data_IF_202551468639
#
_entry.id   IF_202551468639
#
_cell.length_a   1.000
_cell.length_b   1.000
_cell.length_c   1.000
_cell.angle_alpha   90.00
_cell.angle_beta   90.00
_cell.angle_gamma   90.00
#
_symmetry.space_group_name_H-M   'P 1'
#
loop_
_entity.id
_entity.type
_entity.pdbx_description
1 polymer ?
#
# COMPACT_ATOMS: atom_id res chain seq x y z
N UNK A 1 6.39 -5.70 19.24
CA UNK A 1 6.67 -4.41 19.04
C UNK A 1 5.58 -3.41 19.76
N UNK A 2 5.48 -2.65 20.70
CA UNK A 2 3.97 -1.87 20.92
C UNK A 2 3.81 -0.99 19.98
N UNK A 3 2.54 -0.67 19.51
CA UNK A 3 2.14 0.25 18.87
C UNK A 3 1.46 1.08 19.87
N UNK A 4 1.99 2.02 20.17
CA UNK A 4 1.14 3.38 21.27
C UNK A 4 0.10 4.18 20.65
N UNK A 5 -1.14 3.56 20.68
CA UNK A 5 -2.05 4.11 20.71
C UNK A 5 -2.94 5.19 19.50
N UNK A 6 -2.58 4.72 18.28
CA UNK A 6 -2.51 6.08 17.19
C UNK A 6 -2.96 4.29 16.30
N UNK A 7 -3.70 4.41 15.67
CA UNK A 7 -4.16 3.90 14.09
C UNK A 7 -3.42 3.66 13.01
N UNK A 8 -2.49 2.88 13.19
CA UNK A 8 -1.04 2.50 12.95
C UNK A 8 -1.07 1.19 12.27
N UNK A 9 -1.15 1.16 11.22
CA UNK A 9 -0.44 -0.19 10.13
C UNK A 9 1.05 -0.41 10.02
N UNK A 10 1.65 -1.47 9.73
CA UNK A 10 2.55 -1.89 9.51
C UNK A 10 2.01 -2.94 8.05
N UNK A 11 3.59 -2.61 7.03
CA UNK A 11 3.53 -3.36 5.84
C UNK A 11 5.01 -4.11 5.96
N UNK A 12 4.53 -5.70 5.50
CA UNK A 12 5.88 -5.90 5.34
C UNK A 12 6.89 -5.87 6.23
N UNK A 13 7.18 -5.73 7.49
CA UNK A 13 8.28 -5.44 8.16
C UNK A 13 8.81 -3.82 8.21
N UNK A 14 7.91 -3.15 7.61
CA UNK A 14 8.34 -1.39 7.69
C UNK A 14 7.60 -0.99 9.30
N UNK A 15 8.50 0.49 9.22
CA UNK A 15 7.88 0.72 10.73
C UNK A 15 6.28 1.10 10.98
N UNK A 16 5.83 1.10 11.82
CA UNK A 16 4.25 1.53 11.93
C UNK A 16 3.80 2.95 11.43
N UNK A 17 2.69 2.84 10.86
CA UNK A 17 2.85 4.76 10.35
C UNK A 17 1.13 4.87 10.78
N UNK A 18 1.27 5.46 11.57
CA UNK A 18 -0.39 6.32 12.06
C UNK A 18 -0.72 7.30 10.69
N UNK A 19 -2.00 6.87 11.23
CA UNK A 19 -3.16 7.88 9.74
C UNK A 19 -2.56 9.11 9.47
N UNK A 20 -1.65 9.90 10.46
CA UNK A 20 -1.49 11.42 10.04
C UNK A 20 -0.31 10.85 9.17
N UNK A 21 0.92 10.20 9.38
CA UNK A 21 1.50 10.10 8.53
C UNK A 21 1.20 9.22 7.41
N UNK A 22 0.49 8.60 7.37
CA UNK A 22 -0.11 8.13 6.39
C UNK A 22 -0.66 8.57 5.19
N UNK A 23 -1.34 9.53 5.80
CA UNK A 23 -1.90 10.64 4.78
C UNK A 23 -1.17 11.59 4.42
N UNK A 24 -0.25 12.04 5.01
CA UNK A 24 0.97 12.87 4.29
C UNK A 24 2.08 11.98 3.40
N UNK A 25 2.28 10.37 3.89
CA UNK A 25 3.20 10.14 2.22
C UNK A 25 2.01 9.72 1.41
N UNK A 26 1.42 9.19 1.56
CA UNK A 26 0.38 8.87 0.62
C UNK A 26 0.10 7.66 0.45
N UNK A 27 -0.60 7.21 0.14
CA UNK A 27 -1.48 5.36 0.26
C UNK A 27 -0.56 4.24 -0.54
N UNK A 28 0.23 4.89 -1.87
CA UNK A 28 0.74 3.91 -2.71
C UNK A 28 2.68 3.95 -1.84
N UNK A 29 2.84 4.97 -1.62
CA UNK A 29 4.24 5.47 -1.35
C UNK A 29 4.47 4.40 0.69
N UNK A 30 2.87 4.73 0.78
CA UNK A 30 3.35 3.71 2.17
C UNK A 30 3.07 2.52 2.13
N UNK A 31 2.52 1.63 1.24
CA UNK A 31 2.06 0.64 0.86
C UNK A 31 3.66 -0.37 0.25
N UNK A 32 3.84 0.91 -0.66
CA UNK A 32 5.26 0.18 -1.45
C UNK A 32 6.49 0.56 -0.47
N UNK A 33 6.80 0.99 0.48
CA UNK A 33 7.75 1.57 1.30
C UNK A 33 8.69 0.28 1.45
N UNK A 34 9.91 0.31 0.81
CA UNK A 34 10.77 -0.66 1.23
C UNK A 34 12.33 -0.24 1.53
N UNK A 35 13.06 -1.39 1.51
CA UNK A 35 14.48 -1.13 2.21
C UNK A 35 14.97 -1.37 0.62
N UNK A 36 14.46 -1.93 -0.35
CA UNK A 36 15.71 -2.56 -1.65
C UNK A 36 16.46 -1.55 -1.91
N UNK A 37 17.91 -1.17 -2.65
CA UNK A 37 18.85 -0.67 -2.97
C UNK A 37 17.53 0.46 -4.34
N UNK A 38 17.99 1.55 -4.64
CA UNK A 38 17.13 2.60 -5.48
C UNK A 38 17.04 1.92 -6.73
N UNK A 39 18.16 1.17 -7.15
CA UNK A 39 18.50 0.39 -8.69
C UNK A 39 16.91 -0.67 -8.88
N UNK A 40 17.10 -1.07 -7.75
CA UNK A 40 15.74 -1.95 -7.79
C UNK A 40 14.83 -1.80 -7.84
N UNK A 41 14.32 -0.53 -7.23
CA UNK A 41 12.81 -0.43 -7.27
C UNK A 41 12.26 0.19 -8.79
N UNK A 42 11.74 -0.18 -9.02
CA UNK A 42 10.20 -0.11 -9.94
C UNK A 42 9.84 1.35 -10.12
N UNK A 43 9.45 1.07 -8.97
CA UNK A 43 8.45 2.32 -8.45
C UNK A 43 9.31 2.81 -6.84
N UNK A 44 9.71 4.14 -7.14
CA UNK A 44 10.78 4.24 -5.73
C UNK A 44 9.52 5.13 -5.42
N UNK A 45 9.00 4.90 -4.04
CA UNK A 45 8.26 5.64 -2.72
C UNK A 45 9.07 7.13 -2.43
N UNK A 46 10.54 7.24 -2.05
CA UNK A 46 11.02 8.29 -1.88
C UNK A 46 11.32 9.42 -2.74
N UNK A 47 10.85 9.14 -3.95
CA UNK A 47 10.30 10.02 -5.28
C UNK A 47 9.74 10.31 -5.42
N UNK A 48 8.83 9.70 -5.30
CA UNK A 48 6.92 10.18 -5.86
C UNK A 48 6.50 11.32 -4.26
N UNK A 49 5.88 12.32 -4.72
CA UNK A 49 4.74 12.96 -3.70
C UNK A 49 3.43 11.99 -4.00
N UNK A 50 2.45 12.30 -2.90
CA UNK A 50 1.01 11.50 -3.34
C UNK A 50 0.48 12.08 -4.39
N UNK A 51 0.25 13.03 -5.04
CA UNK A 51 -0.09 12.96 -6.48
C UNK A 51 0.29 12.48 -7.69
N UNK A 52 1.60 12.52 -7.74
CA UNK A 52 2.46 11.50 -8.48
C UNK A 52 2.47 10.22 -8.40
N UNK A 53 2.51 9.58 -7.16
CA UNK A 53 2.40 8.40 -6.79
C UNK A 53 0.52 7.63 -7.36
N UNK A 54 -0.71 8.24 -6.94
CA UNK A 54 -2.19 8.78 -7.38
C UNK A 54 -1.95 8.80 -8.61
N UNK A 55 -1.26 9.74 -9.29
CA UNK A 55 -1.44 9.84 -11.03
C UNK A 55 -1.32 8.33 -11.70
N UNK A 56 0.24 8.00 -11.38
CA UNK A 56 0.55 6.70 -11.43
C UNK A 56 0.17 5.49 -11.93
N UNK A 57 -0.51 5.58 -10.77
CA UNK A 57 -1.57 4.54 -10.08
C UNK A 57 -2.71 4.39 -11.18
N UNK A 58 -3.45 5.81 -11.16
CA UNK A 58 -4.83 5.39 -12.44
C UNK A 58 -4.35 5.87 -13.60
N UNK A 59 -3.38 6.54 -13.62
CA UNK A 59 -2.73 6.15 -15.22
C UNK A 59 -3.26 4.59 -15.51
N UNK A 60 -2.00 3.70 -15.03
CA UNK A 60 -1.40 2.74 -15.58
C UNK A 60 -2.83 1.32 -15.00
N UNK A 61 -3.80 1.87 -14.02
CA UNK A 61 -5.32 0.87 -13.89
C UNK A 61 -6.40 1.80 -13.88
N UNK A 62 -6.71 2.27 -15.07
CA UNK A 62 -8.19 3.41 -15.44
C UNK A 62 -9.25 2.52 -15.15
N UNK A 63 -9.05 0.75 -14.74
CA UNK A 63 -10.17 0.45 -14.16
C UNK A 63 -10.09 0.06 -12.44
N UNK A 64 -9.29 0.98 -11.96
CA UNK A 64 -8.79 0.89 -10.39
C UNK A 64 -8.11 -0.70 -10.26
N UNK A 65 -7.18 -0.01 -8.93
CA UNK A 65 -6.36 -1.29 -8.33
C UNK A 65 -6.71 -1.49 -7.25
N UNK A 66 -7.76 -2.43 -7.12
CA UNK A 66 -8.79 -2.14 -5.96
C UNK A 66 -8.06 -3.23 -4.75
N UNK A 67 -8.17 -3.24 -3.96
CA UNK A 67 -7.46 -3.59 -2.36
C UNK A 67 -8.69 -4.65 -2.37
N UNK A 68 -8.21 -6.13 -1.94
CA UNK A 68 -9.61 -7.24 -1.07
C UNK A 68 -8.61 -7.65 -0.19
N UNK A 69 -9.59 -8.03 0.43
CA UNK A 69 -9.19 -8.64 2.03
C UNK A 69 -9.85 -10.11 1.75
N UNK A 70 -8.60 -10.93 1.87
CA UNK A 70 -8.48 -12.64 1.44
C UNK A 70 -9.00 -13.26 3.35
N UNK A 71 -8.11 -13.14 3.95
CA UNK A 71 -8.42 -13.90 5.12
C UNK A 71 -8.12 -12.75 6.30
N UNK A 72 -9.11 -12.37 7.19
CA UNK A 72 -8.90 -11.97 8.74
C UNK A 72 -8.08 -12.70 9.98
N UNK A 73 -7.02 -12.54 10.16
CA UNK A 73 -6.21 -13.22 11.04
C UNK A 73 -6.50 -12.93 12.68
N UNK A 74 -7.01 -11.43 13.35
CA UNK A 74 -7.20 -11.41 13.95
C UNK A 74 -8.29 -10.22 14.24
N UNK A 75 -8.81 -9.96 15.47
CA UNK A 75 -9.88 -8.48 15.73
C UNK A 75 -9.52 -7.31 16.03
N UNK A 76 -9.95 -6.48 17.12
CA UNK A 76 -9.60 -5.12 17.56
C UNK A 76 -9.21 -5.51 19.22
N UNK A 77 -8.44 -4.90 19.67
CA UNK A 77 -7.86 -3.49 18.84
C UNK A 77 -6.39 -3.51 17.99
N UNK A 78 -5.84 -5.06 17.38
CA UNK A 78 -5.16 -5.66 16.74
C UNK A 78 -5.60 -6.38 15.55
N UNK A 79 -6.14 -5.96 14.47
CA UNK A 79 -6.56 -6.23 13.60
C UNK A 79 -5.22 -6.53 12.38
N UNK A 80 -5.25 -8.20 12.45
CA UNK A 80 -4.39 -8.75 11.16
C UNK A 80 -5.05 -9.26 9.86
N UNK A 81 -4.45 -8.94 8.78
CA UNK A 81 -5.45 -9.73 7.78
C UNK A 81 -4.70 -9.63 6.89
N UNK A 82 -4.72 -10.46 5.91
CA UNK A 82 -3.94 -10.67 4.42
C UNK A 82 -5.17 -10.32 3.52
N UNK A 83 -4.29 -9.39 2.24
CA UNK A 83 -5.04 -9.05 0.83
C UNK A 83 -4.20 -8.94 0.28
N UNK A 84 -5.20 -8.85 -1.58
CA UNK A 84 -4.13 -8.73 -2.38
C UNK A 84 -4.92 -7.38 -2.97
N UNK A 85 -3.79 -6.65 -3.47
CA UNK A 85 -4.13 -5.37 -4.96
C UNK A 85 -4.12 -6.19 -5.85
N UNK A 86 -4.83 -5.58 -6.85
CA UNK A 86 -5.42 -6.19 -8.31
C UNK A 86 -5.77 -5.57 -8.72
N UNK A 87 -5.56 -5.51 -10.47
CA UNK A 87 -6.22 -4.68 -11.42
C UNK A 87 -5.74 -4.96 -13.03
N UNK A 88 -6.08 -4.31 -14.01
CA UNK A 88 -5.64 -4.19 -14.98
C UNK A 88 -4.69 -3.73 -15.40
N UNK A 89 -3.77 -4.08 -15.93
CA UNK A 89 -2.57 -2.81 -16.40
C UNK A 89 -3.31 -2.52 -17.97
N UNK A 90 -3.90 -1.43 -18.15
CA UNK A 90 -4.08 -0.57 -19.32
C UNK A 90 -3.47 0.38 -19.68
N UNK A 91 -2.72 1.12 -18.65
CA UNK A 91 -1.99 2.09 -18.98
C UNK A 91 -0.36 1.87 -18.70
N UNK A 92 0.28 2.65 -19.45
CA UNK A 92 1.93 2.47 -19.18
C UNK A 92 1.84 2.77 -17.63
N UNK A 93 3.27 2.18 -17.20
CA UNK A 93 3.62 2.26 -15.97
C UNK A 93 5.26 2.52 -15.81
N UNK A 94 5.95 3.47 -15.48
CA UNK A 94 7.33 3.44 -15.30
C UNK A 94 8.08 2.57 -16.23
N UNK A 95 7.66 3.02 -17.44
CA UNK A 95 8.71 2.51 -18.81
C UNK A 95 7.59 1.35 -19.28
N UNK A 96 6.76 0.19 -18.48
CA UNK A 96 6.66 -0.28 -19.24
C UNK A 96 5.51 -0.15 -19.55
N UNK A 97 5.09 -0.89 -20.98
CA UNK A 97 4.01 -0.23 -21.58
C UNK A 97 2.25 -1.28 -21.53
N UNK A 98 1.76 -0.68 -21.84
CA UNK A 98 0.06 -1.44 -21.20
C UNK A 98 0.25 -2.72 -22.12
N UNK A 99 -0.32 -4.32 -21.32
CA UNK A 99 -0.65 -5.19 -21.75
C UNK A 99 -2.00 -5.74 -21.31
N UNK A 100 -2.69 -5.05 -20.78
CA UNK A 100 -4.16 -5.03 -20.33
C UNK A 100 -4.36 -6.63 -19.65
N UNK A 101 -3.49 -7.37 -19.12
CA UNK A 101 -3.19 -8.49 -18.19
C UNK A 101 -3.76 -8.27 -16.66
N UNK A 102 -4.13 -9.36 -15.99
CA UNK A 102 -4.46 -8.88 -14.39
C UNK A 102 -2.99 -8.57 -14.05
N UNK A 103 -2.69 -7.48 -13.05
CA UNK A 103 -1.73 -7.51 -11.87
C UNK A 103 -1.79 -7.45 -10.76
N UNK A 104 -1.96 -8.38 -10.15
CA UNK A 104 -1.93 -8.94 -8.66
C UNK A 104 -0.61 -8.65 -7.65
N UNK A 105 -0.93 -8.39 -6.48
CA UNK A 105 0.24 -8.80 -5.27
C UNK A 105 -0.42 -8.73 -4.47
N UNK A 106 -0.02 -9.89 -2.96
CA UNK A 106 -0.09 -9.95 -2.19
C UNK A 106 0.29 -9.57 -0.86
N UNK A 107 -0.28 -9.42 0.58
CA UNK A 107 0.61 -8.41 1.62
C UNK A 107 -0.35 -8.96 2.95
N UNK A 108 0.08 -8.59 3.79
CA UNK A 108 -0.23 -8.30 5.49
C UNK A 108 -0.01 -7.56 6.09
N UNK A 109 -0.99 -6.65 6.40
CA UNK A 109 -1.15 -5.37 7.05
C UNK A 109 -2.06 -6.16 8.67
N UNK A 110 -1.18 -5.31 9.46
CA UNK A 110 -1.37 -5.22 11.05
C UNK A 110 -2.00 -3.77 11.37
N UNK A 111 -3.17 -3.29 11.43
CA UNK A 111 -3.98 -2.33 12.38
C UNK A 111 -3.95 -2.10 13.49
N UNK A 112 -3.46 -1.25 14.39
CA UNK A 112 -4.41 -1.17 15.38
C UNK A 112 -5.33 -0.43 15.60
N UNK A 113 -6.07 -0.76 15.98
CA UNK A 113 -7.77 0.50 15.82
C UNK A 113 -8.11 0.19 17.67
N UNK A 114 -7.74 1.47 18.02
CA UNK A 114 -8.37 1.91 19.28
C UNK A 114 -10.00 2.37 18.82
N UNK A 115 -11.18 2.06 19.84
CA UNK A 115 -12.35 2.53 19.92
C UNK A 115 -12.23 4.03 20.74
N UNK A 116 -12.87 4.94 19.51
CA UNK A 116 -12.84 6.04 20.41
C UNK A 116 -13.74 6.32 21.25
N UNK A 117 -13.52 5.94 23.09
CA UNK A 117 -14.70 6.65 23.57
C UNK A 117 -14.54 7.78 24.15
#
# INVERSE_FOLDING_TARGET
LPCNGTNACCFAGMKPLTRKEWTAIGGYNAFLATKLPPEHRIYDPDKETVDSGMSTFLTAFPRGFAIEVLDVYSGPPRVAFKFRHWGYMEGPFKGHPPHGQRIEFFGVCIFHVSLAA
#
